data_IF_852656309710
#
_entry.id   IF_852656309710
#
_cell.length_a   1.000
_cell.length_b   1.000
_cell.length_c   1.000
_cell.angle_alpha   90.00
_cell.angle_beta   90.00
_cell.angle_gamma   90.00
#
_symmetry.space_group_name_H-M   'P 1'
#
loop_
_entity.id
_entity.type
_entity.pdbx_description
1 polymer ?
#
# COMPACT_ATOMS: atom_id res chain seq x y z
N UNK A 1 23.71 86.89 -42.34
CA UNK A 1 23.60 85.65 -42.31
C UNK A 1 22.67 85.29 -40.96
N UNK A 2 21.06 85.64 -41.41
CA UNK A 2 20.53 85.64 -40.11
C UNK A 2 20.09 84.16 -39.68
N UNK A 3 20.64 84.24 -38.39
CA UNK A 3 19.69 82.79 -37.99
C UNK A 3 18.80 82.87 -37.80
N UNK A 4 18.18 81.26 -38.37
CA UNK A 4 17.19 80.66 -38.58
C UNK A 4 16.97 80.68 -37.26
N UNK A 5 15.47 80.74 -36.94
CA UNK A 5 15.24 80.53 -34.97
C UNK A 5 14.64 79.06 -34.92
N UNK A 6 15.65 78.03 -35.02
CA UNK A 6 15.30 76.49 -34.36
C UNK A 6 14.55 76.72 -33.31
N UNK A 7 13.12 76.25 -33.40
CA UNK A 7 12.28 76.33 -32.54
C UNK A 7 12.59 74.99 -31.73
N UNK A 8 13.34 74.14 -31.07
CA UNK A 8 12.93 72.53 -30.26
C UNK A 8 11.89 72.81 -29.58
N UNK A 9 11.49 71.75 -30.37
CA UNK A 9 9.85 71.12 -30.05
C UNK A 9 10.07 69.70 -28.88
N UNK A 10 11.00 69.63 -28.40
CA UNK A 10 11.42 67.92 -27.71
C UNK A 10 11.77 68.38 -26.42
N UNK A 11 10.83 69.06 -25.47
CA UNK A 11 10.66 68.74 -24.39
C UNK A 11 9.98 67.20 -24.00
N UNK A 12 10.62 66.36 -23.73
CA UNK A 12 10.64 65.05 -23.06
C UNK A 12 9.57 65.26 -21.61
N UNK A 13 8.95 66.58 -21.52
CA UNK A 13 7.73 65.81 -20.41
C UNK A 13 6.81 65.99 -21.16
N UNK A 14 5.97 64.85 -20.39
CA UNK A 14 4.79 64.34 -20.49
C UNK A 14 3.75 65.16 -20.52
N UNK A 15 3.04 65.40 -21.44
CA UNK A 15 1.96 65.87 -21.87
C UNK A 15 0.92 65.98 -20.70
N UNK A 16 0.98 67.13 -19.99
CA UNK A 16 -0.20 67.09 -18.59
C UNK A 16 -0.71 68.70 -18.86
N UNK A 17 -2.18 68.82 -19.56
CA UNK A 17 -2.89 69.46 -19.16
C UNK A 17 -2.87 70.74 -20.14
N UNK A 18 -4.00 71.02 -20.10
CA UNK A 18 -4.12 72.39 -21.38
C UNK A 18 -3.96 73.79 -21.55
N UNK A 19 -2.75 73.67 -20.55
CA UNK A 19 -2.01 74.81 -20.79
C UNK A 19 -0.90 74.53 -21.82
N UNK A 20 -0.39 73.51 -22.31
CA UNK A 20 0.56 73.40 -23.27
C UNK A 20 0.14 73.69 -24.90
N UNK A 21 -1.28 73.10 -24.79
CA UNK A 21 -1.81 73.66 -25.94
C UNK A 21 -1.77 75.00 -26.57
N UNK A 22 -1.80 75.51 -25.50
CA UNK A 22 -2.60 76.97 -25.81
C UNK A 22 -0.82 77.69 -25.84
N UNK A 23 0.27 77.72 -25.11
CA UNK A 23 1.64 77.66 -25.50
C UNK A 23 1.79 77.72 -26.46
N UNK A 24 2.05 76.74 -27.45
CA UNK A 24 2.33 75.78 -28.68
C UNK A 24 1.52 76.68 -29.61
N UNK A 25 0.76 76.86 -29.74
CA UNK A 25 -0.63 77.63 -30.34
C UNK A 25 -0.01 79.06 -30.70
N UNK A 26 0.55 79.63 -29.44
CA UNK A 26 1.03 81.09 -29.24
C UNK A 26 2.31 80.96 -30.34
N UNK A 27 3.52 79.78 -30.13
CA UNK A 27 4.77 79.79 -30.56
C UNK A 27 4.18 79.49 -32.12
N UNK A 28 3.58 78.47 -32.29
CA UNK A 28 3.38 78.30 -33.92
C UNK A 28 2.67 79.62 -34.72
N UNK A 29 1.93 80.23 -34.23
CA UNK A 29 1.67 81.40 -34.29
C UNK A 29 2.42 82.15 -34.60
N UNK A 30 3.87 83.10 -33.76
CA UNK A 30 4.80 83.18 -34.14
C UNK A 30 5.74 83.10 -35.33
N UNK A 31 6.07 81.41 -34.86
CA UNK A 31 6.79 80.94 -35.90
C UNK A 31 6.19 81.36 -37.76
N UNK A 32 4.81 80.81 -37.94
CA UNK A 32 4.56 81.90 -39.12
C UNK A 32 4.00 83.02 -39.51
N UNK A 33 3.84 83.91 -38.71
CA UNK A 33 3.97 85.51 -38.85
C UNK A 33 5.37 85.56 -39.23
N UNK A 34 6.54 84.92 -38.55
CA UNK A 34 7.75 85.70 -39.03
C UNK A 34 8.06 84.83 -40.18
N UNK A 35 8.29 83.45 -40.14
CA UNK A 35 8.34 82.93 -41.09
C UNK A 35 8.11 82.58 -42.71
N UNK A 36 6.69 82.88 -42.36
CA UNK A 36 5.90 83.40 -43.62
C UNK A 36 5.76 84.57 -44.22
N UNK A 37 6.23 85.33 -43.70
CA UNK A 37 7.37 86.98 -44.71
C UNK A 37 8.70 86.79 -45.15
N UNK A 38 9.09 85.89 -44.55
CA UNK A 38 10.58 85.14 -45.06
C UNK A 38 10.37 84.17 -46.66
N UNK A 39 9.52 83.66 -46.26
CA UNK A 39 9.26 83.22 -47.54
C UNK A 39 9.03 83.93 -48.77
N UNK A 40 7.80 84.94 -48.52
CA UNK A 40 7.60 85.29 -49.62
C UNK A 40 9.08 86.73 -49.89
N UNK A 41 9.67 87.05 -48.75
CA UNK A 41 11.17 87.88 -49.03
C UNK A 41 12.06 87.15 -49.69
N UNK A 42 11.85 85.75 -49.82
CA UNK A 42 12.92 85.27 -50.43
C UNK A 42 12.81 84.71 -52.38
N UNK A 43 11.50 85.30 -52.36
CA UNK A 43 10.85 84.78 -53.77
C UNK A 43 10.80 85.58 -54.73
N UNK A 44 11.31 87.12 -53.90
CA UNK A 44 11.59 88.45 -55.10
C UNK A 44 10.40 88.94 -55.24
N UNK A 45 9.47 88.53 -54.02
CA UNK A 45 7.96 89.41 -54.56
C UNK A 45 7.75 89.97 -53.19
N UNK A 46 7.61 91.31 -54.02
CA UNK A 46 7.53 93.14 -52.74
C UNK A 46 5.90 92.60 -52.32
N UNK A 47 5.35 93.18 -51.26
CA UNK A 47 4.17 93.44 -50.80
C UNK A 47 3.25 94.25 -51.54
N UNK A 48 3.99 95.15 -52.38
CA UNK A 48 3.69 96.08 -53.61
C UNK A 48 2.63 95.82 -54.48
N UNK A 49 3.28 94.16 -55.09
CA UNK A 49 3.03 93.83 -56.69
C UNK A 49 1.67 92.90 -56.43
N UNK A 50 0.71 92.52 -55.70
CA UNK A 50 -0.47 91.60 -55.48
C UNK A 50 -0.73 92.13 -54.72
N UNK A 51 -2.38 91.95 -55.31
CA UNK A 51 -3.57 92.07 -55.11
C UNK A 51 -4.10 91.18 -53.87
N UNK A 52 -4.29 92.18 -52.65
CA UNK A 52 -4.70 91.92 -51.13
C UNK A 52 -5.30 90.51 -51.19
N UNK A 53 -6.43 90.32 -52.11
CA UNK A 53 -7.14 89.28 -52.40
C UNK A 53 -6.07 87.80 -52.61
N UNK A 54 -5.14 87.69 -53.59
CA UNK A 54 -5.03 86.58 -53.90
C UNK A 54 -3.90 86.28 -52.70
N UNK A 55 -2.82 86.81 -51.92
CA UNK A 55 -2.78 86.85 -50.68
C UNK A 55 -3.12 85.83 -49.50
N UNK A 56 -4.72 86.84 -49.51
CA UNK A 56 -5.67 85.86 -48.72
C UNK A 56 -5.95 84.48 -48.65
N UNK A 57 -6.22 84.31 -50.50
CA UNK A 57 -6.79 83.13 -50.60
C UNK A 57 -5.32 82.29 -50.66
N UNK A 58 -4.44 82.45 -50.78
CA UNK A 58 -3.01 81.47 -50.67
C UNK A 58 -2.81 81.08 -49.17
N UNK A 59 -3.15 82.52 -48.39
CA UNK A 59 -2.78 82.33 -46.99
C UNK A 59 -3.64 81.08 -46.39
N UNK A 60 -5.16 81.45 -46.45
CA UNK A 60 -6.21 80.80 -46.49
C UNK A 60 -6.11 79.31 -46.95
N UNK A 61 -6.41 78.85 -48.09
CA UNK A 61 -5.49 77.65 -48.65
C UNK A 61 -4.07 76.71 -48.18
N UNK A 62 -3.37 77.49 -47.29
CA UNK A 62 -1.86 77.36 -47.02
C UNK A 62 -2.42 76.45 -45.40
N UNK A 63 -3.28 77.75 -44.82
CA UNK A 63 -3.41 77.89 -42.96
C UNK A 63 -4.27 76.42 -43.31
N UNK A 64 -5.50 76.20 -44.32
CA UNK A 64 -6.13 74.98 -43.96
C UNK A 64 -5.55 74.03 -44.22
N UNK A 65 -4.67 73.82 -45.37
CA UNK A 65 -4.24 72.42 -45.44
C UNK A 65 -2.95 72.11 -43.85
N UNK A 66 -2.34 73.19 -43.70
CA UNK A 66 -1.11 72.68 -42.17
C UNK A 66 -1.94 72.23 -41.46
N UNK A 67 -3.26 73.73 -40.92
CA UNK A 67 -4.12 72.77 -39.86
C UNK A 67 -4.47 71.85 -39.62
N UNK A 68 -4.84 70.93 -40.22
CA UNK A 68 -5.96 69.65 -41.04
C UNK A 68 -4.63 68.71 -40.93
N UNK A 69 -3.25 69.09 -41.53
CA UNK A 69 -1.61 67.73 -41.66
C UNK A 69 -1.69 68.25 -39.82
N UNK A 70 -1.44 69.39 -39.19
CA UNK A 70 -0.89 69.31 -37.76
C UNK A 70 -2.33 68.31 -37.15
N UNK A 71 -3.93 68.65 -37.37
CA UNK A 71 -4.92 67.98 -36.31
C UNK A 71 -4.23 66.43 -36.44
N UNK A 72 -4.16 66.08 -37.79
CA UNK A 72 -3.72 64.60 -38.35
C UNK A 72 -2.86 63.89 -37.87
N UNK A 73 -1.71 64.68 -37.25
CA UNK A 73 -0.27 64.30 -36.54
C UNK A 73 0.12 64.51 -35.47
N UNK A 74 -0.99 64.83 -34.71
CA UNK A 74 -0.97 65.21 -33.16
C UNK A 74 -2.53 63.85 -33.00
N UNK A 75 -3.45 63.78 -33.94
CA UNK A 75 -4.29 62.81 -33.50
C UNK A 75 -3.66 61.66 -33.86
N UNK A 76 -2.83 61.05 -34.57
CA UNK A 76 -2.11 60.09 -35.09
C UNK A 76 -1.06 59.68 -33.75
N UNK A 77 -0.74 61.02 -33.08
CA UNK A 77 0.66 60.69 -32.14
C UNK A 77 -0.11 60.05 -30.71
N UNK A 78 -1.57 60.76 -30.30
CA UNK A 78 -2.16 60.33 -29.44
C UNK A 78 -2.94 58.89 -29.31
N UNK A 79 -2.91 58.60 -30.80
CA UNK A 79 -3.50 57.13 -31.24
C UNK A 79 -2.25 56.23 -30.62
N UNK A 80 -0.85 56.66 -31.40
CA UNK A 80 -0.04 55.90 -30.97
C UNK A 80 0.43 55.62 -29.78
N UNK A 81 0.35 56.45 -28.38
CA UNK A 81 0.42 56.75 -27.20
C UNK A 81 -0.27 55.81 -26.32
N UNK A 82 -1.70 55.80 -26.86
CA UNK A 82 -2.76 54.68 -26.64
C UNK A 82 -2.61 53.74 -26.70
N UNK A 83 -2.30 53.12 -28.27
CA UNK A 83 -1.71 51.69 -28.68
C UNK A 83 -0.58 51.15 -27.13
N UNK A 84 0.46 52.02 -27.57
CA UNK A 84 1.81 51.93 -26.39
C UNK A 84 1.11 51.59 -25.42
N UNK A 85 0.47 52.33 -24.39
CA UNK A 85 0.00 52.28 -23.09
C UNK A 85 -0.99 50.98 -23.23
N UNK A 86 -2.00 50.72 -23.87
CA UNK A 86 -2.77 48.97 -24.18
C UNK A 86 -1.60 48.14 -24.18
N UNK A 87 -0.42 48.30 -25.04
CA UNK A 87 0.59 47.19 -25.18
C UNK A 87 1.25 46.83 -23.99
N UNK A 88 1.70 48.17 -23.30
CA UNK A 88 2.46 47.93 -21.82
C UNK A 88 1.63 47.42 -20.49
N UNK A 89 0.40 47.72 -20.71
CA UNK A 89 -0.70 47.22 -19.82
C UNK A 89 -1.05 45.71 -19.98
N UNK A 90 -0.92 44.93 -21.57
CA UNK A 90 -1.07 44.02 -21.62
C UNK A 90 -0.07 42.60 -21.57
N UNK A 91 1.14 43.53 -21.62
CA UNK A 91 3.18 43.24 -20.88
C UNK A 91 2.64 42.91 -19.50
N UNK A 92 2.16 44.14 -18.70
CA UNK A 92 2.57 43.73 -17.25
C UNK A 92 1.78 42.71 -16.85
N UNK A 93 0.07 42.50 -17.11
CA UNK A 93 -0.89 41.87 -16.51
C UNK A 93 -0.24 40.26 -17.40
N UNK A 94 0.38 39.95 -18.58
CA UNK A 94 1.00 39.08 -18.77
C UNK A 94 1.92 38.21 -18.07
N UNK A 95 2.76 39.26 -17.20
CA UNK A 95 4.23 39.24 -16.15
C UNK A 95 3.47 38.86 -15.11
N UNK A 96 2.32 39.83 -14.94
CA UNK A 96 2.10 39.42 -13.23
C UNK A 96 1.67 37.79 -13.03
N UNK A 97 0.34 37.42 -14.43
CA UNK A 97 -0.09 36.07 -14.50
C UNK A 97 1.23 34.73 -14.63
N UNK A 98 2.27 35.25 -15.05
CA UNK A 98 3.57 34.14 -15.24
C UNK A 98 4.03 34.31 -13.83
N UNK A 99 4.42 35.27 -13.40
CA UNK A 99 4.89 35.12 -12.09
C UNK A 99 4.16 34.09 -10.82
N UNK A 100 3.00 34.85 -11.32
CA UNK A 100 1.64 33.73 -9.98
C UNK A 100 1.97 32.16 -10.60
N UNK A 101 1.66 32.15 -11.70
CA UNK A 101 2.20 30.59 -12.24
C UNK A 101 3.36 30.16 -12.30
N UNK A 102 4.53 30.83 -11.96
CA UNK A 102 5.48 30.40 -11.19
C UNK A 102 5.41 29.84 -9.26
N UNK A 103 4.95 31.12 -8.95
CA UNK A 103 4.63 31.12 -7.80
C UNK A 103 4.27 29.54 -7.35
N UNK A 104 2.85 29.33 -7.79
CA UNK A 104 1.64 28.12 -7.34
C UNK A 104 2.49 27.25 -8.14
N UNK A 105 3.33 26.81 -8.95
CA UNK A 105 4.11 26.27 -9.33
C UNK A 105 4.95 25.41 -8.49
N UNK A 106 5.95 26.17 -8.12
CA UNK A 106 6.86 25.94 -6.88
C UNK A 106 6.62 25.39 -5.58
N UNK A 107 5.26 26.18 -5.15
CA UNK A 107 4.48 26.21 -4.24
C UNK A 107 3.57 24.55 -4.55
N UNK A 108 3.30 23.96 -5.33
CA UNK A 108 2.46 22.91 -5.56
C UNK A 108 3.74 21.64 -5.50
N UNK A 109 4.81 21.87 -6.25
CA UNK A 109 5.56 20.89 -6.20
C UNK A 109 6.40 20.94 -4.68
N UNK A 110 6.94 21.68 -3.73
CA UNK A 110 6.69 21.59 -2.46
C UNK A 110 6.09 21.10 -1.79
N UNK A 111 4.78 20.88 -1.86
CA UNK A 111 3.35 20.41 -1.35
C UNK A 111 3.98 18.64 -1.51
N UNK A 112 3.86 18.49 -2.93
CA UNK A 112 4.29 17.20 -3.59
C UNK A 112 5.62 16.53 -2.80
N UNK A 113 6.15 17.12 -2.78
CA UNK A 113 7.77 17.22 -1.92
C UNK A 113 7.09 16.70 -0.41
N UNK A 114 6.81 17.07 0.28
CA UNK A 114 6.47 17.02 1.88
C UNK A 114 5.36 15.98 1.55
N UNK A 115 4.33 15.62 1.02
CA UNK A 115 3.76 14.91 1.06
C UNK A 115 3.79 12.93 0.64
N UNK A 116 5.42 13.59 -0.11
CA UNK A 116 6.14 12.06 -0.24
C UNK A 116 7.01 12.05 0.94
N UNK A 117 8.03 12.45 0.86
CA UNK A 117 8.27 12.25 2.67
C UNK A 117 7.50 12.32 3.69
N UNK A 118 6.42 12.68 4.01
CA UNK A 118 5.44 12.02 4.71
C UNK A 118 5.01 11.07 4.48
N UNK A 119 4.65 10.42 3.74
CA UNK A 119 4.61 8.55 2.86
C UNK A 119 5.24 8.14 3.46
N UNK A 120 6.69 8.31 3.05
CA UNK A 120 8.29 7.57 3.33
C UNK A 120 7.76 7.49 4.83
N UNK A 121 7.96 8.17 5.75
CA UNK A 121 8.21 8.16 7.20
C UNK A 121 6.69 7.22 7.89
N UNK A 122 5.58 7.45 7.15
CA UNK A 122 4.67 6.40 7.71
C UNK A 122 4.83 5.21 7.43
N UNK A 123 6.04 4.63 5.79
CA UNK A 123 5.87 3.34 5.45
C UNK A 123 6.99 2.70 6.74
N UNK A 124 7.92 3.89 6.86
CA UNK A 124 8.80 3.56 8.06
C UNK A 124 8.84 2.93 9.55
N UNK A 125 7.57 4.00 9.78
CA UNK A 125 6.98 3.72 10.82
C UNK A 125 5.75 2.15 11.03
N UNK A 126 5.65 1.76 9.74
CA UNK A 126 4.93 0.86 9.83
C UNK A 126 5.08 -0.49 9.69
N UNK A 127 6.95 0.02 9.27
CA UNK A 127 7.19 -1.30 9.16
C UNK A 127 7.81 -2.00 10.29
N UNK A 128 8.52 -0.89 11.49
CA UNK A 128 8.82 -1.01 12.58
C UNK A 128 7.78 -1.50 13.44
N UNK A 129 6.67 -0.60 13.25
CA UNK A 129 5.75 -1.56 14.28
C UNK A 129 5.33 -2.94 13.75
N UNK A 130 5.14 -3.26 12.21
CA UNK A 130 4.50 -4.41 11.81
C UNK A 130 5.59 -5.53 12.59
N UNK A 131 6.59 -5.19 12.43
CA UNK A 131 7.84 -6.27 13.02
C UNK A 131 8.14 -6.45 14.38
N UNK A 132 7.41 -5.29 15.19
CA UNK A 132 7.50 -5.58 16.69
C UNK A 132 6.04 -6.21 17.43
N UNK A 133 5.01 -6.65 16.25
CA UNK A 133 3.53 -7.08 16.14
C UNK A 133 3.86 -8.32 16.17
N UNK A 134 5.10 -8.64 15.01
CA UNK A 134 5.05 -9.91 14.61
C UNK A 134 5.60 -11.00 15.36
N UNK A 135 6.96 -10.23 16.21
CA UNK A 135 7.77 -11.15 17.19
C UNK A 135 6.70 -11.12 18.22
N UNK A 136 5.74 -10.19 18.66
CA UNK A 136 4.72 -10.43 20.25
C UNK A 136 4.21 -11.72 19.36
N UNK A 137 3.20 -11.58 18.42
CA UNK A 137 2.45 -13.20 17.86
C UNK A 137 3.16 -14.22 17.46
N UNK A 138 4.76 -14.12 17.74
CA UNK A 138 5.08 -15.52 17.92
C UNK A 138 5.68 -16.01 18.86
N UNK A 139 5.61 -15.12 20.16
CA UNK A 139 6.32 -15.63 21.65
C UNK A 139 4.97 -15.79 22.23
N UNK A 140 3.70 -15.68 21.86
CA UNK A 140 2.39 -15.83 21.96
C UNK A 140 2.04 -16.99 21.58
N UNK A 141 2.21 -17.38 20.69
CA UNK A 141 2.09 -18.59 19.65
C UNK A 141 3.10 -19.78 20.23
N UNK A 142 4.90 -19.49 20.34
CA UNK A 142 5.28 -20.03 20.99
C UNK A 142 4.73 -20.67 22.69
N UNK A 143 4.09 -20.05 23.64
CA UNK A 143 4.14 -20.25 24.47
C UNK A 143 2.70 -21.43 24.55
N UNK A 144 1.45 -20.86 23.94
CA UNK A 144 0.37 -21.48 23.70
C UNK A 144 1.11 -23.21 23.31
N UNK A 145 1.64 -23.39 22.07
CA UNK A 145 2.46 -24.07 22.16
C UNK A 145 3.28 -24.92 22.78
N UNK A 146 3.98 -24.54 23.85
CA UNK A 146 4.25 -25.00 25.07
C UNK A 146 3.39 -25.69 25.91
N UNK A 147 2.40 -24.79 25.77
CA UNK A 147 1.54 -25.05 26.80
C UNK A 147 0.29 -26.29 26.48
N UNK A 148 0.36 -26.05 25.19
CA UNK A 148 -0.37 -27.57 24.87
C UNK A 148 0.22 -28.85 24.48
N UNK A 149 1.59 -28.44 24.23
CA UNK A 149 2.59 -29.74 24.61
C UNK A 149 2.22 -30.16 25.75
N UNK A 150 2.52 -29.72 27.25
CA UNK A 150 2.85 -30.00 28.81
C UNK A 150 1.24 -30.60 28.66
N UNK A 151 0.02 -29.72 28.30
CA UNK A 151 -1.10 -30.45 28.59
C UNK A 151 -1.70 -32.05 27.66
N UNK A 152 -1.13 -31.78 27.05
CA UNK A 152 -1.11 -33.23 26.36
C UNK A 152 -0.42 -34.83 27.02
N UNK A 153 0.99 -34.13 27.55
CA UNK A 153 1.51 -35.22 28.35
C UNK A 153 1.08 -35.42 29.54
N UNK A 154 0.55 -34.01 30.02
CA UNK A 154 -0.13 -34.51 31.33
C UNK A 154 -1.15 -35.94 31.20
N UNK A 155 -2.30 -35.42 30.13
CA UNK A 155 -3.15 -36.46 29.68
C UNK A 155 -2.26 -37.78 29.39
N UNK A 156 -1.29 -37.81 28.69
CA UNK A 156 -0.74 -39.11 27.97
C UNK A 156 -0.48 -40.03 29.48
N UNK A 157 0.42 -39.04 30.41
CA UNK A 157 0.65 -40.25 31.61
C UNK A 157 -0.41 -40.02 32.50
N UNK A 158 -1.52 -39.73 32.46
CA UNK A 158 -2.97 -40.15 33.50
C UNK A 158 -3.55 -41.54 32.59
N UNK A 159 -3.91 -41.44 31.70
CA UNK A 159 -4.19 -42.64 30.81
C UNK A 159 -3.09 -43.55 30.59
N UNK A 160 -1.72 -43.48 30.38
CA UNK A 160 -0.62 -44.58 30.81
C UNK A 160 -0.83 -45.25 32.48
N UNK A 161 -1.13 -44.57 33.19
CA UNK A 161 -1.27 -44.57 34.58
C UNK A 161 -2.79 -45.76 35.23
N UNK A 162 -4.04 -45.32 33.96
CA UNK A 162 -5.13 -45.66 34.17
C UNK A 162 -4.86 -47.07 33.03
N UNK A 163 -4.53 -47.35 32.71
CA UNK A 163 -3.96 -48.44 31.66
C UNK A 163 -3.41 -49.44 32.79
N UNK A 164 -2.07 -49.21 33.26
CA UNK A 164 -1.18 -50.12 34.08
C UNK A 164 -2.03 -50.15 35.19
N UNK A 165 -2.91 -49.40 36.08
CA UNK A 165 -4.25 -50.15 37.15
C UNK A 165 -5.16 -51.12 36.70
N UNK A 166 -5.73 -50.90 35.52
CA UNK A 166 -6.40 -51.91 35.26
C UNK A 166 -6.32 -53.17 34.83
N UNK A 167 -4.59 -52.72 33.95
CA UNK A 167 -3.99 -54.15 33.83
C UNK A 167 -4.12 -55.46 35.27
N UNK A 168 -3.43 -54.43 36.08
CA UNK A 168 -3.35 -55.18 37.21
C UNK A 168 -4.65 -55.83 38.21
N UNK A 169 -5.77 -54.83 37.92
CA UNK A 169 -6.84 -55.34 38.49
C UNK A 169 -7.54 -56.86 37.25
N UNK A 170 -7.33 -56.74 35.99
CA UNK A 170 -7.45 -57.74 34.95
C UNK A 170 -6.67 -59.05 35.58
N UNK A 171 -5.40 -58.89 35.74
CA UNK A 171 -4.64 -60.16 36.51
C UNK A 171 -5.23 -60.99 37.55
N UNK A 172 -6.55 -60.32 38.02
CA UNK A 172 -7.28 -60.73 38.84
C UNK A 172 -8.64 -61.63 38.55
N UNK A 173 -8.65 -61.30 36.94
CA UNK A 173 -10.33 -61.57 36.40
C UNK A 173 -9.64 -63.37 35.98
N UNK A 174 -10.69 -64.39 35.95
CA UNK A 174 -10.94 -65.52 35.65
C UNK A 174 -10.80 -65.63 33.55
N UNK A 175 -10.29 -66.77 33.54
CA UNK A 175 -10.14 -66.81 32.03
C UNK A 175 -11.89 -66.22 31.36
N UNK A 176 -12.71 -66.41 31.68
CA UNK A 176 -13.76 -66.36 31.51
C UNK A 176 -14.71 -64.44 31.12
N UNK A 177 -13.89 -64.11 32.50
CA UNK A 177 -14.17 -62.65 33.06
C UNK A 177 -13.14 -61.71 31.58
N UNK A 178 -12.10 -62.32 31.14
CA UNK A 178 -10.93 -61.76 30.48
C UNK A 178 -11.72 -61.42 29.16
N UNK A 179 -12.00 -63.18 28.70
CA UNK A 179 -12.59 -63.03 27.18
C UNK A 179 -14.34 -62.04 27.23
N UNK A 180 -15.21 -61.90 28.53
CA UNK A 180 -15.92 -60.91 28.46
C UNK A 180 -15.56 -59.24 27.99
N UNK A 181 -14.63 -59.10 29.01
CA UNK A 181 -14.00 -57.84 29.29
C UNK A 181 -13.36 -57.36 27.68
N UNK A 182 -12.90 -58.08 26.86
CA UNK A 182 -13.01 -57.79 25.59
C UNK A 182 -14.02 -57.37 24.83
N UNK A 183 -15.34 -57.49 24.78
CA UNK A 183 -16.63 -57.31 24.47
C UNK A 183 -17.13 -56.25 24.89
N UNK A 184 -16.73 -55.60 26.46
CA UNK A 184 -17.01 -54.51 26.44
C UNK A 184 -17.04 -53.07 25.88
N UNK A 185 -15.44 -52.93 25.71
CA UNK A 185 -15.34 -51.50 24.94
C UNK A 185 -13.40 -51.90 24.48
N UNK A 186 -13.47 -50.97 23.25
CA UNK A 186 -12.15 -50.75 22.85
C UNK A 186 -10.76 -51.05 23.27
N UNK A 187 -11.33 -49.98 24.61
CA UNK A 187 -10.00 -49.87 25.75
C UNK A 187 -9.47 -51.19 26.73
N UNK A 188 -10.78 -51.68 27.02
CA UNK A 188 -10.83 -52.88 27.32
C UNK A 188 -10.45 -54.45 26.95
N UNK A 189 -10.52 -54.45 25.79
CA UNK A 189 -9.85 -55.10 24.62
C UNK A 189 -8.44 -55.02 24.74
N UNK A 190 -7.76 -53.81 24.54
CA UNK A 190 -6.55 -53.78 24.45
C UNK A 190 -5.91 -53.87 25.54
N UNK A 191 -6.41 -53.81 27.11
CA UNK A 191 -6.01 -54.24 28.10
C UNK A 191 -5.85 -55.61 28.40
N UNK A 192 -7.11 -56.76 28.23
CA UNK A 192 -7.50 -57.92 28.15
C UNK A 192 -6.57 -58.56 27.22
N UNK A 193 -6.41 -58.12 26.00
CA UNK A 193 -5.57 -58.93 24.95
C UNK A 193 -4.03 -58.66 25.71
N UNK A 194 -3.46 -58.31 26.67
CA UNK A 194 -1.78 -57.86 26.68
C UNK A 194 -1.44 -58.77 27.09
N UNK A 195 -0.01 -58.95 26.77
CA UNK A 195 0.74 -60.45 26.88
C UNK A 195 0.71 -60.81 28.43
N UNK A 196 0.74 -59.99 29.53
CA UNK A 196 1.11 -60.49 30.89
C UNK A 196 -0.07 -61.36 31.17
N UNK A 197 -0.92 -60.64 30.76
CA UNK A 197 -2.11 -61.97 30.96
C UNK A 197 -2.26 -63.15 30.77
N UNK A 198 -1.65 -63.12 29.54
CA UNK A 198 -1.74 -64.60 28.75
C UNK A 198 -0.44 -65.36 28.89
N UNK A 199 -0.31 -65.02 29.79
CA UNK A 199 1.70 -66.10 30.39
C UNK A 199 0.95 -67.08 30.71
N UNK A 200 0.50 -66.58 31.75
CA UNK A 200 -0.08 -68.27 32.41
C UNK A 200 -1.61 -68.42 32.44
N UNK A 201 -2.00 -69.14 31.66
CA UNK A 201 -3.13 -69.78 30.98
C UNK A 201 -3.86 -71.19 32.07
N UNK A 202 -4.52 -70.72 33.12
CA UNK A 202 -4.79 -72.14 33.62
C UNK A 202 -6.99 -72.24 33.32
N UNK A 203 -7.14 -73.53 32.70
CA UNK A 203 -8.25 -73.61 32.14
C UNK A 203 -8.61 -74.83 33.18
N UNK A 204 -7.88 -74.94 34.22
CA UNK A 204 -8.54 -76.48 35.35
C UNK A 204 -9.97 -75.69 36.08
N UNK A 205 -9.93 -74.68 35.82
CA UNK A 205 -11.22 -73.65 36.89
C UNK A 205 -12.20 -73.79 36.30
N UNK A 206 -12.27 -73.83 34.83
CA UNK A 206 -13.32 -74.04 34.24
C UNK A 206 -13.55 -74.99 33.59
N UNK A 207 -12.98 -76.53 33.77
CA UNK A 207 -12.78 -77.92 33.24
C UNK A 207 -13.83 -78.56 32.83
N UNK A 208 -15.21 -78.18 33.22
CA UNK A 208 -16.48 -79.00 33.19
C UNK A 208 -17.18 -78.23 32.17
N UNK A 209 -16.76 -76.88 31.23
CA UNK A 209 -17.65 -76.19 30.93
C UNK A 209 -16.70 -75.52 29.71
N UNK A 210 -15.61 -75.93 29.28
CA UNK A 210 -14.26 -75.24 28.89
C UNK A 210 -14.69 -76.32 27.60
N UNK A 211 -14.76 -76.14 26.51
CA UNK A 211 -15.07 -76.62 24.67
C UNK A 211 -13.57 -76.56 24.04
N UNK A 212 -13.51 -77.30 23.59
CA UNK A 212 -12.58 -77.59 22.38
C UNK A 212 -12.24 -76.17 21.57
N UNK A 213 -13.29 -76.08 21.47
CA UNK A 213 -13.34 -74.69 20.39
C UNK A 213 -12.93 -73.33 21.24
N UNK A 214 -13.21 -73.36 22.10
CA UNK A 214 -13.06 -72.09 22.76
C UNK A 214 -11.33 -72.51 23.12
N UNK A 215 -11.27 -73.46 23.65
CA UNK A 215 -9.34 -73.24 23.98
C UNK A 215 -8.81 -73.22 22.95
N UNK A 216 -9.10 -73.77 21.38
CA UNK A 216 -8.53 -73.42 20.04
C UNK A 216 -8.18 -71.95 19.96
N UNK A 217 -9.65 -71.50 20.41
CA UNK A 217 -9.57 -69.91 19.82
C UNK A 217 -8.66 -69.38 20.29
N UNK A 218 -8.75 -69.10 21.91
CA UNK A 218 -7.66 -68.61 22.80
C UNK A 218 -5.83 -68.95 22.82
N UNK A 219 -6.08 -70.41 21.90
CA UNK A 219 -4.13 -70.86 21.76
C UNK A 219 -4.17 -70.31 20.40
N UNK A 220 -4.95 -70.16 19.57
CA UNK A 220 -4.48 -69.34 17.89
C UNK A 220 -4.04 -68.59 18.28
N UNK A 221 -4.95 -67.20 19.22
CA UNK A 221 -5.21 -66.17 19.15
C UNK A 221 -3.86 -64.99 20.16
N UNK A 222 -3.63 -65.88 21.13
CA UNK A 222 -2.75 -65.75 22.42
C UNK A 222 -1.99 -66.42 22.44
N UNK A 223 -1.58 -67.34 21.33
CA UNK A 223 -0.12 -68.11 20.72
C UNK A 223 0.77 -67.80 21.82
N UNK A 224 1.35 -66.41 21.27
CA UNK A 224 2.93 -65.74 21.33
C UNK A 224 3.26 -65.59 22.74
N UNK A 225 2.20 -65.48 23.50
CA UNK A 225 2.34 -65.10 25.07
C UNK A 225 2.02 -65.83 26.00
N UNK A 226 1.52 -67.10 25.66
CA UNK A 226 1.48 -68.52 26.67
C UNK A 226 3.12 -69.02 26.92
N UNK A 227 3.46 -68.61 28.22
CA UNK A 227 4.53 -69.67 28.68
C UNK A 227 4.04 -70.92 29.32
N UNK A 228 3.10 -70.61 30.66
CA UNK A 228 2.46 -72.11 31.28
C UNK A 228 0.74 -72.04 30.38
N UNK A 229 0.80 -73.02 30.68
CA UNK A 229 -0.82 -73.77 30.11
C UNK A 229 -1.19 -75.02 31.31
N UNK A 230 -2.27 -74.89 32.19
CA UNK A 230 -2.76 -75.71 32.57
C UNK A 230 -4.11 -76.06 32.16
N UNK A 231 -4.57 -77.52 32.26
CA UNK A 231 -5.17 -78.16 31.30
C UNK A 231 -6.00 -79.14 32.36
N UNK A 232 -5.21 -79.18 33.50
CA UNK A 232 -5.65 -80.48 34.78
C UNK A 232 -7.19 -80.49 34.90
N UNK A 233 -7.75 -81.98 34.91
CA UNK A 233 -9.02 -81.98 34.87
C UNK A 233 -10.00 -81.55 33.76
N UNK A 234 -9.69 -81.29 32.76
CA UNK A 234 -10.39 -80.71 31.93
C UNK A 234 -10.29 -81.95 30.48
N UNK A 235 -11.36 -83.14 30.79
CA UNK A 235 -11.84 -84.30 30.41
C UNK A 235 -12.68 -84.38 29.05
N UNK A 236 -12.85 -82.94 28.37
CA UNK A 236 -13.76 -82.95 27.44
C UNK A 236 -12.98 -82.96 26.19
N UNK A 237 -11.62 -82.50 26.59
CA UNK A 237 -10.68 -81.86 25.65
C UNK A 237 -10.46 -83.35 24.77
N UNK A 238 -10.27 -82.87 22.73
CA UNK A 238 -9.31 -83.58 22.56
C UNK A 238 -8.01 -83.44 22.14
N UNK A 239 -7.34 -84.25 21.59
CA UNK A 239 -5.55 -83.87 21.28
C UNK A 239 -5.73 -82.79 19.82
N UNK A 240 -7.36 -82.63 19.56
CA UNK A 240 -7.55 -82.16 18.09
C UNK A 240 -7.18 -81.26 18.22
N UNK A 241 -7.80 -80.34 19.19
CA UNK A 241 -7.87 -78.70 20.08
C UNK A 241 -6.52 -78.51 20.41
N UNK A 242 -5.51 -79.46 21.11
CA UNK A 242 -4.35 -78.93 21.22
C UNK A 242 -2.98 -78.82 19.79
N UNK A 243 -3.39 -79.11 18.46
CA UNK A 243 -3.04 -79.23 17.42
C UNK A 243 -2.44 -77.95 17.33
N UNK A 244 -2.80 -76.90 17.53
CA UNK A 244 -2.46 -75.43 17.40
C UNK A 244 -1.20 -74.99 18.28
N UNK A 245 -0.87 -75.74 19.35
CA UNK A 245 0.72 -75.78 20.59
C UNK A 245 1.55 -76.53 18.78
N UNK A 246 1.42 -77.10 18.73
CA UNK A 246 2.61 -77.40 17.57
C UNK A 246 3.71 -76.70 17.20
N UNK A 247 4.99 -76.79 17.84
CA UNK A 247 6.57 -75.83 17.32
C UNK A 247 6.70 -76.59 16.00
N UNK A 248 6.88 -75.41 15.37
CA UNK A 248 7.53 -75.63 14.22
C UNK A 248 9.44 -75.42 14.82
N UNK A 249 10.00 -76.12 14.74
CA UNK A 249 11.42 -76.22 14.67
C UNK A 249 11.98 -77.32 16.05
N UNK A 250 13.30 -77.68 14.95
CA UNK A 250 13.66 -78.84 16.38
C UNK A 250 14.52 -78.17 17.30
N UNK A 251 14.59 -78.64 18.80
CA UNK A 251 15.88 -78.63 19.69
C UNK A 251 14.83 -79.73 20.66
N UNK A 252 15.52 -80.41 21.28
CA UNK A 252 15.24 -81.22 21.91
C UNK A 252 14.80 -80.20 23.80
N UNK A 253 14.39 -80.79 24.52
CA UNK A 253 14.58 -81.46 25.72
C UNK A 253 13.89 -80.30 27.03
N UNK A 254 12.97 -80.35 27.80
CA UNK A 254 12.19 -80.53 28.94
C UNK A 254 10.72 -79.49 29.07
N UNK A 255 9.92 -79.68 28.44
CA UNK A 255 9.07 -79.79 29.82
C UNK A 255 8.43 -81.06 29.74
N UNK A 256 8.44 -81.16 31.26
CA UNK A 256 7.25 -81.80 32.14
C UNK A 256 5.91 -81.85 31.32
N UNK A 257 5.32 -82.91 31.11
CA UNK A 257 3.45 -82.62 31.05
C UNK A 257 3.36 -83.92 32.08
N UNK A 258 3.05 -83.22 33.66
CA UNK A 258 2.32 -84.21 34.52
C UNK A 258 1.13 -84.05 34.20
N UNK A 259 0.56 -85.41 33.65
CA UNK A 259 -0.48 -85.66 33.22
C UNK A 259 -1.58 -86.13 34.48
#
# INVERSE_FOLDING_TARGET
MDNIPVVDFLGEKGVSDGHDVVDLARQLKSAFTEVGFVYLKNTGITQEELPTYQFEKAYSFYRIHLTRGWVEYITQRKRKAYELHQKMNLADEHDRRRCQGLALTRWMTGLAFRRSKQAAAIEKLQKVFNGIRFKHVLVLWSLAVKETKRTKEYFEKQEKAVLEMSGQIFQYLELRDLLNCELVCSTWRTIACSELLWSRVNFSVEKERITDWTVRQILRRYRPFVTNLNLRGCTSLTWHSLTCIRVGGAVTDRVGLDV
#
